data_IF_191278758221
#
_entry.id   IF_191278758221
#
_cell.length_a   1.000
_cell.length_b   1.000
_cell.length_c   1.000
_cell.angle_alpha   90.00
_cell.angle_beta   90.00
_cell.angle_gamma   90.00
#
_symmetry.space_group_name_H-M   'P 1'
#
loop_
_entity.id
_entity.type
_entity.pdbx_description
1 polymer ?
#
# COMPACT_ATOMS: atom_id res chain seq x y z
N UNK A 1 19.40 -1.99 -9.55
CA UNK A 1 18.45 -1.45 -10.45
C UNK A 1 16.46 -2.27 -9.96
N UNK A 2 16.02 -2.64 -8.86
CA UNK A 2 14.48 -3.12 -8.30
C UNK A 2 13.38 -2.67 -9.40
N UNK A 3 13.97 -3.60 -10.36
CA UNK A 3 12.25 -3.47 -11.34
C UNK A 3 11.28 -3.81 -10.49
N UNK A 4 10.49 -2.96 -10.87
CA UNK A 4 9.12 -2.75 -9.78
C UNK A 4 8.61 -4.42 -10.14
N UNK A 5 8.59 -4.36 -8.60
CA UNK A 5 7.53 -6.30 -8.08
C UNK A 5 6.08 -5.30 -7.85
N UNK A 6 6.11 -3.94 -8.64
CA UNK A 6 4.23 -3.63 -8.53
C UNK A 6 3.43 -4.28 -9.38
N UNK A 7 3.85 -4.90 -10.63
CA UNK A 7 3.28 -5.57 -11.11
C UNK A 7 2.82 -6.85 -10.88
N UNK A 8 3.99 -7.63 -9.90
CA UNK A 8 3.21 -8.89 -9.48
C UNK A 8 2.62 -8.91 -8.56
N UNK A 9 2.70 -7.49 -7.05
CA UNK A 9 2.06 -7.38 -6.22
C UNK A 9 0.65 -6.76 -6.60
N UNK A 10 0.12 -6.28 -8.02
CA UNK A 10 -1.13 -6.06 -8.38
C UNK A 10 -1.95 -7.53 -8.97
N UNK A 11 -1.01 -7.89 -9.37
CA UNK A 11 -1.39 -9.84 -10.39
C UNK A 11 -1.56 -10.71 -8.74
N UNK A 12 -0.93 -10.40 -7.63
CA UNK A 12 -1.39 -10.53 -6.13
C UNK A 12 -2.96 -10.31 -5.45
N UNK A 13 -3.08 -8.74 -5.54
CA UNK A 13 -3.37 -8.30 -4.10
C UNK A 13 -4.61 -7.83 -5.20
N UNK A 14 -4.68 -7.17 -6.42
CA UNK A 14 -5.73 -6.11 -7.52
C UNK A 14 -7.13 -6.80 -7.99
N UNK A 15 -8.09 -6.39 -8.45
CA UNK A 15 -8.85 -6.64 -8.42
C UNK A 15 -8.91 -8.19 -9.26
N UNK A 16 -10.30 -8.58 -8.74
CA UNK A 16 -10.22 -10.39 -9.36
C UNK A 16 -9.31 -11.03 -8.67
N UNK A 17 -8.54 -10.72 -8.20
CA UNK A 17 -7.87 -12.25 -7.44
C UNK A 17 -8.48 -12.68 -6.56
N UNK A 18 -8.66 -14.17 -6.28
CA UNK A 18 -9.21 -14.89 -5.04
C UNK A 18 -8.77 -14.19 -3.86
N UNK A 19 -9.78 -14.16 -2.44
CA UNK A 19 -9.20 -13.73 -2.02
C UNK A 19 -8.26 -14.49 -1.28
N UNK A 20 -7.28 -13.64 -0.53
CA UNK A 20 -6.07 -13.97 -0.15
C UNK A 20 -6.18 -14.05 1.18
N UNK A 21 -5.58 -15.10 2.14
CA UNK A 21 -6.09 -15.88 3.60
C UNK A 21 -5.50 -14.19 4.16
N UNK A 22 -6.82 -14.05 4.86
CA UNK A 22 -6.60 -12.70 6.17
C UNK A 22 -5.11 -12.32 6.05
N UNK A 23 -4.91 -11.34 5.83
CA UNK A 23 -3.49 -10.70 6.09
C UNK A 23 -3.03 -10.57 7.37
N UNK A 24 -2.81 -10.88 8.83
CA UNK A 24 -2.91 -10.79 9.94
C UNK A 24 -1.90 -9.53 9.83
N UNK A 25 -2.21 -8.10 10.54
CA UNK A 25 -1.39 -6.90 11.06
C UNK A 25 -0.14 -7.29 10.98
N UNK A 26 0.39 -8.00 11.53
CA UNK A 26 2.15 -8.14 11.93
C UNK A 26 2.47 -8.33 10.47
N UNK A 27 2.04 -9.53 9.25
CA UNK A 27 2.43 -9.27 7.72
C UNK A 27 2.23 -8.20 6.93
N UNK A 28 0.73 -7.27 6.92
CA UNK A 28 0.41 -5.82 6.58
C UNK A 28 1.43 -5.26 7.04
N UNK A 29 2.24 -4.87 8.04
CA UNK A 29 3.42 -4.09 8.55
C UNK A 29 4.20 -4.29 7.88
N UNK A 30 4.61 -5.59 8.07
CA UNK A 30 6.13 -6.26 7.09
C UNK A 30 6.25 -5.96 5.77
N UNK A 31 4.57 -5.93 5.11
CA UNK A 31 4.58 -5.67 3.97
C UNK A 31 4.79 -4.11 3.60
N UNK A 32 4.34 -3.71 4.18
CA UNK A 32 4.61 -1.90 4.29
C UNK A 32 6.08 -1.30 4.38
N UNK A 33 6.67 -2.03 5.44
CA UNK A 33 7.88 -1.81 5.62
C UNK A 33 9.16 -2.43 4.60
N UNK A 34 8.89 -3.44 4.00
CA UNK A 34 9.01 -3.84 2.68
C UNK A 34 9.27 -2.86 1.73
N UNK A 35 7.86 -2.71 1.08
CA UNK A 35 7.48 -1.95 0.58
C UNK A 35 8.17 -0.16 0.35
N UNK A 36 8.22 0.00 1.34
CA UNK A 36 8.65 1.84 1.63
C UNK A 36 10.29 1.46 0.82
N UNK A 37 11.03 0.09 2.02
CA UNK A 37 12.82 -0.40 1.60
C UNK A 37 12.71 -0.33 -0.15
N UNK A 38 12.04 -0.92 -0.65
CA UNK A 38 12.57 -1.63 -2.10
C UNK A 38 12.07 0.02 -3.20
N UNK A 39 11.77 1.09 -2.55
CA UNK A 39 11.65 1.82 -2.74
C UNK A 39 12.36 3.54 -2.87
N UNK A 40 13.42 2.71 -2.01
CA UNK A 40 14.24 3.60 -0.66
C UNK A 40 15.04 4.22 -1.58
N UNK A 41 15.73 4.30 -2.57
CA UNK A 41 16.39 4.94 -3.09
C UNK A 41 16.58 6.61 -3.22
N UNK A 42 15.16 7.45 -2.64
CA UNK A 42 15.42 8.87 -2.67
C UNK A 42 14.68 9.95 -1.75
N UNK A 43 14.52 9.01 -0.34
CA UNK A 43 13.80 9.11 0.60
C UNK A 43 14.54 9.12 2.13
N UNK A 44 15.83 8.58 1.81
CA UNK A 44 17.01 8.92 3.10
C UNK A 44 17.07 9.79 3.87
N UNK A 45 16.69 11.03 3.47
CA UNK A 45 16.87 12.28 3.99
C UNK A 45 16.00 12.35 5.60
N UNK A 46 14.62 11.90 4.67
CA UNK A 46 13.42 11.90 5.43
C UNK A 46 13.17 11.60 6.57
N UNK A 47 13.50 9.66 6.87
CA UNK A 47 13.54 9.25 7.20
C UNK A 47 14.21 9.01 8.49
N UNK A 48 14.99 9.64 8.45
CA UNK A 48 15.77 10.27 9.87
C UNK A 48 15.56 10.81 11.00
N UNK A 49 14.26 11.93 10.54
CA UNK A 49 13.46 12.75 11.02
C UNK A 49 12.65 12.64 12.04
N UNK A 50 11.93 11.13 11.79
CA UNK A 50 10.64 10.74 12.13
C UNK A 50 10.86 9.78 13.37
N UNK A 51 10.72 10.06 14.64
CA UNK A 51 10.59 9.52 15.56
C UNK A 51 10.11 7.47 15.84
N UNK A 52 10.82 6.92 16.31
CA UNK A 52 11.07 5.55 15.86
C UNK A 52 9.51 4.87 16.61
N UNK A 53 8.42 5.73 17.07
CA UNK A 53 6.97 5.07 17.30
C UNK A 53 6.21 5.33 16.38
N UNK A 54 6.33 6.57 15.62
CA UNK A 54 6.10 7.02 14.04
C UNK A 54 6.11 6.50 12.96
N UNK A 55 7.71 5.65 12.70
CA UNK A 55 8.30 4.74 11.25
C UNK A 55 6.78 3.66 10.84
N UNK A 56 6.54 3.47 11.50
CA UNK A 56 5.54 2.12 11.02
C UNK A 56 4.18 2.44 10.97
N UNK A 57 3.74 3.77 11.34
CA UNK A 57 2.58 4.47 10.62
C UNK A 57 2.77 5.26 9.06
N UNK A 58 4.22 5.71 9.52
CA UNK A 58 4.53 6.14 7.99
C UNK A 58 4.76 5.44 6.56
N UNK A 59 5.30 4.23 6.95
CA UNK A 59 5.46 3.31 6.13
C UNK A 59 4.20 2.89 5.90
N UNK A 60 2.74 2.49 6.75
CA UNK A 60 1.64 2.59 6.01
C UNK A 60 0.94 3.62 5.05
N UNK A 61 0.99 4.66 5.49
CA UNK A 61 0.86 6.16 4.74
C UNK A 61 1.63 6.00 3.60
N UNK A 62 2.80 5.97 3.59
CA UNK A 62 3.41 5.51 2.57
C UNK A 62 3.33 4.52 1.34
N UNK A 63 3.09 3.53 1.57
CA UNK A 63 2.79 2.54 1.05
C UNK A 63 1.38 2.97 0.46
N UNK A 64 0.39 3.50 0.83
CA UNK A 64 -0.62 3.88 0.20
C UNK A 64 -0.72 4.74 -0.76
N UNK A 65 -0.03 6.49 -0.20
CA UNK A 65 0.30 6.70 -1.44
C UNK A 65 0.99 6.20 -2.86
N UNK A 66 1.92 5.23 -2.62
CA UNK A 66 3.02 4.86 -3.77
C UNK A 66 2.54 3.78 -4.44
N UNK A 67 1.09 3.41 -4.03
CA UNK A 67 0.45 2.60 -4.73
C UNK A 67 -0.49 3.24 -5.45
N UNK A 68 -0.88 4.51 -4.91
CA UNK A 68 -1.52 5.27 -6.40
C UNK A 68 -0.92 5.62 -7.26
N UNK A 69 0.26 6.23 -7.05
CA UNK A 69 1.44 6.96 -8.14
C UNK A 69 1.56 5.65 -8.67
N UNK A 70 1.96 4.45 -8.09
CA UNK A 70 1.98 3.28 -9.75
C UNK A 70 0.81 2.87 -10.03
N UNK A 71 -0.48 3.23 -9.96
CA UNK A 71 -1.84 2.39 -10.20
C UNK A 71 -1.73 3.91 -11.60
N UNK A 72 -1.45 5.04 -11.21
CA UNK A 72 -1.12 6.34 -12.24
C UNK A 72 -0.42 6.62 -13.14
N UNK A 73 0.61 5.86 -12.46
CA UNK A 73 2.13 6.22 -13.86
C UNK A 73 2.62 5.10 -14.57
N UNK A 74 2.09 3.97 -14.10
CA UNK A 74 2.65 2.75 -15.02
C UNK A 74 2.04 1.71 -15.47
N UNK A 75 0.35 2.17 -15.29
CA UNK A 75 -0.96 1.94 -15.91
C UNK A 75 -1.06 2.81 -17.24
N UNK A 76 -0.32 1.96 -18.56
CA UNK A 76 -0.62 3.11 -19.42
C UNK A 76 -2.02 3.35 -20.28
N UNK A 77 -2.86 2.33 -20.42
CA UNK A 77 -3.99 2.34 -20.85
C UNK A 77 -4.57 3.17 -19.92
N UNK A 78 -5.29 4.41 -20.59
CA UNK A 78 -6.29 5.20 -19.64
C UNK A 78 -7.62 4.28 -19.17
N UNK A 79 -7.80 4.00 -20.13
CA UNK A 79 -9.40 2.59 -20.03
C UNK A 79 -9.28 2.00 -18.97
N UNK A 80 -7.94 1.59 -18.10
CA UNK A 80 -7.62 0.65 -17.28
C UNK A 80 -6.94 1.38 -16.01
N UNK A 81 -6.86 2.75 -15.85
CA UNK A 81 -6.17 3.72 -14.80
C UNK A 81 -7.04 3.96 -14.31
N UNK A 82 -8.59 4.36 -14.76
CA UNK A 82 -9.23 4.98 -14.11
C UNK A 82 -10.54 4.06 -13.24
N UNK A 83 -10.70 2.63 -13.88
CA UNK A 83 -11.31 1.59 -12.94
C UNK A 83 -9.80 1.14 -12.02
N UNK A 84 -9.03 0.92 -11.45
CA UNK A 84 -7.90 0.73 -10.84
C UNK A 84 -7.91 1.57 -9.98
N UNK A 85 -7.77 2.75 -9.81
CA UNK A 85 -8.18 4.28 -9.25
C UNK A 85 -9.22 3.95 -8.53
N UNK A 86 -10.19 3.92 -9.11
CA UNK A 86 -11.43 3.54 -8.54
C UNK A 86 -11.96 2.42 -7.23
N UNK A 87 -11.03 1.21 -8.07
CA UNK A 87 -10.97 0.15 -7.28
C UNK A 87 -10.23 0.59 -5.87
N UNK A 88 -9.31 1.35 -5.89
CA UNK A 88 -8.03 1.77 -4.90
C UNK A 88 -8.56 2.51 -3.72
N UNK A 89 -9.80 3.34 -4.76
CA UNK A 89 -10.51 4.55 -3.49
C UNK A 89 -11.57 3.50 -2.92
N UNK A 90 -12.64 2.30 -3.57
CA UNK A 90 -13.35 1.56 -2.60
C UNK A 90 -12.56 0.74 -1.39
N UNK A 91 -11.27 0.40 -1.89
CA UNK A 91 -10.44 -0.21 -0.56
C UNK A 91 -10.36 0.47 0.58
N UNK A 92 -10.16 1.88 0.38
CA UNK A 92 -9.97 2.89 0.97
C UNK A 92 -11.48 3.17 1.98
N UNK A 93 -12.29 2.82 1.50
CA UNK A 93 -13.83 2.91 2.16
C UNK A 93 -14.37 1.45 3.13
N UNK A 94 -13.45 0.63 2.60
CA UNK A 94 -13.99 -0.53 2.74
C UNK A 94 -13.36 -0.86 3.94
N UNK A 95 -11.77 -0.12 4.07
CA UNK A 95 -10.66 -0.25 5.20
C UNK A 95 -11.66 0.81 6.47
N UNK A 96 -12.06 1.73 6.12
CA UNK A 96 -12.79 2.85 7.00
C UNK A 96 -13.66 1.75 7.85
N UNK A 97 -14.35 0.95 6.90
CA UNK A 97 -15.71 -0.08 7.73
C UNK A 97 -14.96 -1.45 7.87
N UNK A 98 -14.05 -1.04 8.49
CA UNK A 98 -13.49 -2.41 9.44
C UNK A 98 -13.23 -3.91 8.38
N UNK A 99 -13.41 -3.66 7.33
CA UNK A 99 -13.21 -4.83 5.98
C UNK A 99 -12.09 -4.92 5.47
N UNK A 100 -10.57 -4.26 5.45
CA UNK A 100 -9.72 -4.46 5.22
C UNK A 100 -9.03 -5.14 4.42
N UNK A 101 -9.00 -6.34 3.33
CA UNK A 101 -8.15 -7.29 2.88
C UNK A 101 -7.21 -7.21 2.27
N UNK A 102 -6.79 -5.92 1.61
CA UNK A 102 -5.42 -5.68 0.90
C UNK A 102 -4.05 -5.29 2.10
N UNK A 103 -3.18 -6.02 1.81
CA UNK A 103 -1.88 -5.49 2.74
C UNK A 103 -1.69 -4.12 3.06
N UNK A 104 -1.67 -3.26 2.20
CA UNK A 104 -1.59 -1.63 2.76
C UNK A 104 -2.90 -1.30 3.87
N UNK A 105 -4.12 -1.72 3.01
CA UNK A 105 -5.06 -1.47 4.14
C UNK A 105 -5.54 -1.64 5.31
N UNK A 106 -5.32 -3.44 5.77
CA UNK A 106 -4.93 -3.79 6.97
C UNK A 106 -4.01 -3.01 7.77
N UNK A 107 -2.87 -2.90 7.42
CA UNK A 107 -1.59 -1.81 7.50
C UNK A 107 -2.32 -0.53 8.74
N UNK A 108 -2.87 0.17 7.17
CA UNK A 108 -3.64 1.38 7.30
C UNK A 108 -4.15 1.75 8.72
N UNK A 109 -5.63 0.57 8.39
CA UNK A 109 -6.42 0.39 9.33
C UNK A 109 -5.94 1.12 11.21
N UNK A 110 -5.08 0.50 11.98
CA UNK A 110 -4.70 0.65 12.65
C UNK A 110 -3.67 1.83 12.63
N UNK A 111 -3.76 2.52 11.66
CA UNK A 111 -3.16 3.96 12.03
C UNK A 111 -4.34 4.79 12.05
N UNK A 112 -5.14 4.84 11.12
CA UNK A 112 -6.30 5.64 11.45
C UNK A 112 -7.25 5.46 12.59
N UNK A 113 -6.53 4.39 13.57
CA UNK A 113 -7.42 3.84 14.20
C UNK A 113 -7.19 4.65 15.64
N UNK A 114 -5.34 4.76 15.11
CA UNK A 114 -4.54 5.46 16.20
C UNK A 114 -4.41 6.69 16.03
N UNK A 115 -5.03 7.68 15.42
CA UNK A 115 -5.21 8.96 15.00
C UNK A 115 -6.02 9.79 14.03
#
# INVERSE_FOLDING_TARGET
MARDNFFSDLSRYGPGTPPVPSCTQKQARIYCRKFFRSHYENFLVTGWLIPRNLRQHFYNIYAYCRWSDNLADEVKAPDQRIPLLDWWEHQLETCYNGQAEHPVFVALAETIHEF
#
